data_IF_824174475763
#
_entry.id   IF_824174475763
#
_cell.length_a   1.000
_cell.length_b   1.000
_cell.length_c   1.000
_cell.angle_alpha   90.00
_cell.angle_beta   90.00
_cell.angle_gamma   90.00
#
_symmetry.space_group_name_H-M   'P 1'
#
loop_
_entity.id
_entity.type
_entity.pdbx_description
1 polymer ?
#
# COMPACT_ATOMS: atom_id res chain seq x y z
N UNK A 1 -0.96 0.95 -18.05
CA UNK A 1 -0.63 2.56 -17.65
C UNK A 1 -0.78 3.29 -16.34
N UNK A 2 0.30 2.99 -15.68
CA UNK A 2 0.15 3.91 -14.88
C UNK A 2 -0.44 5.41 -14.75
N UNK A 3 -1.38 5.53 -13.53
CA UNK A 3 -1.65 6.91 -13.46
C UNK A 3 -0.81 7.77 -13.32
N UNK A 4 -0.05 8.80 -13.55
CA UNK A 4 0.76 10.13 -13.15
C UNK A 4 -0.02 10.47 -12.35
N UNK A 5 0.26 10.28 -10.69
CA UNK A 5 -0.35 11.00 -9.36
C UNK A 5 -0.11 12.33 -9.51
N UNK A 6 -0.71 13.78 -9.91
CA UNK A 6 -0.21 14.89 -10.65
C UNK A 6 1.12 15.72 -9.86
N UNK A 7 1.17 16.85 -9.95
CA UNK A 7 2.39 17.83 -9.11
C UNK A 7 1.92 18.12 -7.77
N UNK A 8 0.80 17.88 -7.17
CA UNK A 8 0.72 18.00 -5.50
C UNK A 8 1.32 16.63 -4.98
N UNK A 9 0.94 15.76 -5.19
CA UNK A 9 1.47 14.79 -5.09
C UNK A 9 2.89 14.51 -4.69
N UNK A 10 3.49 15.08 -6.39
CA UNK A 10 5.22 14.88 -6.37
C UNK A 10 5.73 15.46 -5.42
N UNK A 11 5.14 17.14 -4.92
CA UNK A 11 5.71 17.78 -3.84
C UNK A 11 5.03 17.32 -2.21
N UNK A 12 4.57 16.65 -2.55
CA UNK A 12 3.75 15.90 -0.98
C UNK A 12 5.03 14.69 -0.51
N UNK A 13 4.93 14.20 -1.45
CA UNK A 13 5.81 12.83 -1.68
C UNK A 13 7.28 13.53 -1.34
N UNK A 14 7.94 14.52 -1.86
CA UNK A 14 9.11 14.97 -1.35
C UNK A 14 9.29 15.53 -0.10
N UNK A 15 8.24 16.26 0.00
CA UNK A 15 8.30 16.55 1.88
C UNK A 15 8.07 15.40 2.66
N UNK A 16 7.32 14.59 2.67
CA UNK A 16 7.47 13.31 3.41
C UNK A 16 8.55 12.42 3.36
N UNK A 17 9.38 12.59 2.15
CA UNK A 17 10.72 11.65 2.09
C UNK A 17 11.55 12.53 3.16
N UNK A 18 11.44 13.95 2.72
CA UNK A 18 12.85 14.77 3.45
C UNK A 18 12.37 14.57 4.98
N UNK A 19 10.99 14.54 5.66
CA UNK A 19 10.31 14.31 7.24
C UNK A 19 10.99 13.20 7.08
N UNK A 20 10.93 12.37 6.68
CA UNK A 20 10.95 11.01 7.38
C UNK A 20 12.73 10.45 7.03
N UNK A 21 13.45 11.36 6.56
CA UNK A 21 14.90 11.10 6.35
C UNK A 21 15.23 10.26 5.45
N UNK A 22 14.50 9.62 4.60
CA UNK A 22 14.28 8.96 3.55
C UNK A 22 14.55 7.45 4.08
N UNK A 23 13.86 7.61 5.41
CA UNK A 23 14.08 6.45 6.10
C UNK A 23 12.38 5.29 6.34
N UNK A 24 12.41 3.82 6.10
CA UNK A 24 11.31 3.48 6.17
C UNK A 24 10.49 3.39 7.41
N UNK A 25 9.74 3.68 7.46
CA UNK A 25 8.79 3.64 9.00
C UNK A 25 8.24 2.50 9.42
N UNK A 26 8.20 1.28 8.73
CA UNK A 26 7.91 0.03 9.12
C UNK A 26 9.51 -0.58 9.95
N UNK A 27 10.26 -0.43 9.06
CA UNK A 27 11.97 -1.72 9.31
C UNK A 27 12.92 -0.81 9.51
N UNK A 28 12.92 0.48 9.46
CA UNK A 28 14.04 1.65 9.90
C UNK A 28 15.30 1.52 9.00
N UNK A 29 14.93 1.05 7.48
CA UNK A 29 15.84 0.57 6.27
C UNK A 29 15.52 1.74 5.29
N UNK A 30 16.43 2.42 4.13
CA UNK A 30 16.48 3.47 3.32
C UNK A 30 15.25 3.14 2.57
N UNK A 31 14.32 4.09 2.38
CA UNK A 31 12.84 3.83 1.59
C UNK A 31 12.66 4.82 0.70
N UNK A 32 11.76 5.52 -0.19
CA UNK A 32 11.25 6.07 -1.32
C UNK A 32 9.94 6.18 -1.76
N UNK A 33 9.30 4.97 -1.36
CA UNK A 33 8.21 4.85 -1.85
C UNK A 33 7.09 5.85 -0.48
N UNK A 34 6.14 6.72 -1.00
CA UNK A 34 5.40 7.54 0.17
C UNK A 34 3.99 6.47 -0.17
N UNK A 35 3.47 6.10 1.26
CA UNK A 35 2.19 5.51 0.73
C UNK A 35 1.08 6.11 2.27
N UNK A 36 0.22 5.82 1.92
CA UNK A 36 -1.18 5.89 3.05
C UNK A 36 -1.04 5.07 3.71
N UNK A 37 -0.84 5.46 5.32
CA UNK A 37 -1.26 4.72 6.16
C UNK A 37 -2.62 4.19 6.18
N UNK A 38 -3.13 4.62 6.24
CA UNK A 38 -4.95 4.08 6.09
C UNK A 38 -5.83 4.30 4.86
N UNK A 39 -5.41 3.51 3.63
CA UNK A 39 -6.20 3.72 2.47
C UNK A 39 -7.07 4.95 1.93
N UNK A 40 -6.78 5.34 1.14
CA UNK A 40 -8.01 6.68 0.61
C UNK A 40 -9.83 5.76 0.90
N UNK A 41 -9.28 4.26 0.06
CA UNK A 41 -10.48 3.70 -0.34
C UNK A 41 -11.35 3.45 0.99
N UNK A 42 -10.73 3.52 2.34
CA UNK A 42 -11.23 3.10 3.64
C UNK A 42 -11.60 4.04 4.56
N UNK A 43 -11.48 5.37 3.83
CA UNK A 43 -11.35 6.44 4.76
C UNK A 43 -10.27 7.61 4.58
N UNK A 44 -9.24 6.90 4.94
CA UNK A 44 -8.08 7.71 4.59
C UNK A 44 -7.71 9.29 4.11
N UNK A 45 -7.01 9.99 5.13
CA UNK A 45 -6.98 11.10 4.17
C UNK A 45 -5.68 11.48 3.47
N UNK A 46 -6.58 11.47 2.36
CA UNK A 46 -5.30 12.33 1.10
C UNK A 46 -4.11 12.86 0.98
N UNK A 47 -3.95 13.67 1.83
CA UNK A 47 -2.80 14.95 1.56
C UNK A 47 -2.69 15.26 3.40
N UNK A 48 -2.97 14.65 4.48
CA UNK A 48 -2.63 14.74 5.56
C UNK A 48 -0.86 13.55 5.85
N UNK A 49 0.19 14.18 5.97
CA UNK A 49 0.94 14.33 6.63
C UNK A 49 1.15 13.45 7.25
N UNK A 50 0.54 13.01 8.38
CA UNK A 50 0.45 11.94 9.17
C UNK A 50 -0.46 10.54 8.98
N UNK A 51 -1.11 10.99 7.75
CA UNK A 51 -1.63 9.66 7.19
C UNK A 51 -0.86 9.16 6.05
N UNK A 52 1.04 10.11 5.81
CA UNK A 52 1.51 9.60 4.92
C UNK A 52 2.72 8.80 5.38
N UNK A 53 3.77 7.96 4.89
CA UNK A 53 4.67 7.23 5.25
C UNK A 53 5.48 7.08 4.16
N UNK A 54 7.05 7.08 4.59
CA UNK A 54 7.97 6.83 3.54
C UNK A 54 8.11 5.09 4.12
N UNK A 55 8.22 4.26 2.89
CA UNK A 55 8.49 2.61 3.44
C UNK A 55 9.20 2.30 2.08
N UNK A 56 10.17 0.90 2.67
CA UNK A 56 11.29 0.39 1.05
C UNK A 56 10.50 0.03 0.66
N UNK A 57 11.07 -0.81 -0.19
CA UNK A 57 9.90 -1.58 -1.52
C UNK A 57 9.38 -2.57 -1.27
N UNK A 58 10.07 -3.43 0.15
CA UNK A 58 9.58 -4.91 0.63
C UNK A 58 8.59 -4.18 1.22
N UNK A 59 8.59 -3.87 2.40
CA UNK A 59 7.74 -3.17 3.50
C UNK A 59 6.31 -2.51 2.39
N UNK A 60 6.62 -1.83 1.69
CA UNK A 60 5.19 -1.32 0.55
C UNK A 60 4.60 -2.11 -0.44
N UNK A 61 5.18 -3.32 -0.79
CA UNK A 61 4.67 -4.51 -1.58
C UNK A 61 3.72 -5.30 -0.50
N UNK A 62 4.67 -5.81 0.72
CA UNK A 62 3.59 -6.41 2.04
C UNK A 62 2.56 -5.99 2.33
N UNK A 63 2.42 -4.22 2.71
CA UNK A 63 1.36 -3.55 2.74
C UNK A 63 0.39 -3.87 1.94
N UNK A 64 0.62 -3.24 0.80
CA UNK A 64 -0.20 -3.55 -0.18
C UNK A 64 -0.95 -4.95 -0.93
N UNK A 65 -0.09 -5.84 -0.34
CA UNK A 65 -0.73 -6.74 -0.58
C UNK A 65 -1.53 -7.46 1.20
N UNK A 66 -1.65 -6.42 1.74
CA UNK A 66 -2.12 -7.14 3.18
C UNK A 66 -3.67 -6.16 2.67
N UNK A 67 -3.63 -5.22 1.57
CA UNK A 67 -4.67 -4.19 1.61
C UNK A 67 -5.68 -4.65 0.49
N UNK A 68 -5.65 -5.82 -0.23
CA UNK A 68 -6.15 -6.72 -0.94
C UNK A 68 -7.25 -7.29 -0.39
N UNK A 69 -8.33 -6.76 -1.56
CA UNK A 69 -9.64 -7.80 -0.80
C UNK A 69 -10.17 -9.01 -0.65
N UNK A 70 -9.22 -9.58 -1.40
CA UNK A 70 -8.96 -11.01 -1.56
C UNK A 70 -7.96 -12.00 -0.33
N UNK A 71 -7.75 -11.35 0.69
CA UNK A 71 -7.33 -11.98 1.83
C UNK A 71 -7.99 -11.73 2.76
N UNK A 72 -9.03 -10.76 2.65
CA UNK A 72 -10.09 -11.15 4.13
C UNK A 72 -11.61 -11.55 3.78
N UNK A 73 -11.53 -12.21 2.72
CA UNK A 73 -12.76 -13.15 2.37
C UNK A 73 -12.98 -13.94 1.50
N UNK A 74 -12.28 -13.62 0.02
CA UNK A 74 -12.71 -14.53 -1.00
C UNK A 74 -11.84 -15.39 -1.11
N UNK A 75 -10.95 -15.93 -0.71
CA UNK A 75 -10.06 -17.26 -1.34
C UNK A 75 -10.50 -18.54 -0.95
N UNK A 76 -10.95 -18.59 0.65
CA UNK A 76 -11.73 -20.05 1.16
C UNK A 76 -12.65 -19.93 0.29
N UNK A 77 -13.63 -19.44 0.30
CA UNK A 77 -14.79 -18.99 -0.16
C UNK A 77 -14.66 -19.88 -2.10
N UNK A 78 -13.58 -19.30 -2.75
CA UNK A 78 -13.83 -19.37 -4.41
C UNK A 78 -13.14 -20.81 -4.44
N UNK A 79 -11.88 -21.43 -3.27
CA UNK A 79 -11.56 -22.37 -2.93
C UNK A 79 -12.72 -23.63 -3.33
N UNK A 80 -13.83 -23.46 -1.97
CA UNK A 80 -14.32 -24.13 -1.59
C UNK A 80 -15.93 -23.92 -3.29
N UNK A 81 -16.00 -22.83 -3.76
CA UNK A 81 -16.79 -23.23 -4.61
C UNK A 81 -16.13 -23.85 -6.12
N UNK A 82 -14.82 -23.68 -6.48
CA UNK A 82 -14.34 -24.23 -7.68
C UNK A 82 -13.04 -25.89 -7.06
N UNK A 83 -13.00 -26.18 -5.96
CA UNK A 83 -12.50 -27.38 -5.32
C UNK A 83 -12.58 -28.69 -5.89
N UNK A 84 -13.89 -28.63 -6.62
CA UNK A 84 -13.79 -29.76 -7.37
C UNK A 84 -14.08 -29.91 -9.10
N UNK A 85 -13.54 -29.73 -9.14
CA UNK A 85 -12.89 -29.70 -10.83
C UNK A 85 -11.69 -30.34 -11.26
N UNK A 86 -11.31 -31.50 -10.12
CA UNK A 86 -10.26 -32.59 -10.50
C UNK A 86 -10.51 -33.89 -9.83
N UNK A 87 -11.45 -34.46 -10.41
CA UNK A 87 -12.06 -36.00 -10.19
C UNK A 87 -13.12 -36.41 -11.87
N UNK A 88 -12.08 -36.53 -12.46
CA UNK A 88 -12.76 -37.17 -13.53
C UNK A 88 -11.79 -38.06 -14.45
#
# INVERSE_FOLDING_TARGET
MMKRKGRRWDQTAAYIRERDDWTCQECGDWGNEVDHIEPVSDGGAMWSGDNLQVLCRSCHIDKSRAELPWQTSGRAEWLERVGDYRRE
#
